data_IF_644938702784
#
_entry.id   IF_644938702784
#
_cell.length_a   1.000
_cell.length_b   1.000
_cell.length_c   1.000
_cell.angle_alpha   90.00
_cell.angle_beta   90.00
_cell.angle_gamma   90.00
#
_symmetry.space_group_name_H-M   'P 1'
#
loop_
_entity.id
_entity.type
_entity.pdbx_description
1 polymer ?
#
# COMPACT_ATOMS: atom_id res chain seq x y z
N UNK A 1 -2.57 -3.41 54.11
CA UNK A 1 -1.59 -3.38 52.75
C UNK A 1 -1.53 -3.99 51.85
N UNK A 2 -1.68 -3.24 50.53
CA UNK A 2 -1.83 -3.34 49.56
C UNK A 2 -0.44 -4.05 48.85
N UNK A 3 -0.62 -5.61 48.12
CA UNK A 3 0.08 -6.16 47.07
C UNK A 3 -0.47 -5.60 46.20
N UNK A 4 0.97 -4.80 45.48
CA UNK A 4 1.52 -4.06 44.20
C UNK A 4 1.37 -5.47 43.04
N UNK A 5 0.95 -5.68 41.99
CA UNK A 5 1.20 -5.89 40.77
C UNK A 5 2.08 -5.69 40.05
N UNK A 6 3.07 -6.45 39.12
CA UNK A 6 4.10 -5.95 38.39
C UNK A 6 3.68 -5.93 37.10
N UNK A 7 3.59 -5.01 36.44
CA UNK A 7 3.00 -4.64 35.07
C UNK A 7 4.64 -5.30 34.35
N UNK A 8 4.53 -6.26 33.41
CA UNK A 8 5.28 -6.05 32.49
C UNK A 8 5.46 -5.80 31.09
N UNK A 9 6.26 -4.40 31.20
CA UNK A 9 6.13 -4.10 30.06
C UNK A 9 7.43 -5.06 29.09
N UNK A 10 6.39 -5.56 27.94
CA UNK A 10 7.28 -6.07 26.18
C UNK A 10 7.45 -4.81 25.62
N UNK A 11 8.53 -4.16 25.87
CA UNK A 11 8.86 -3.74 24.33
C UNK A 11 9.32 -4.62 23.83
N UNK A 12 8.04 -3.93 22.59
CA UNK A 12 8.76 -4.86 21.33
C UNK A 12 9.18 -3.67 20.52
N UNK A 13 10.52 -4.33 20.39
CA UNK A 13 11.41 -3.29 19.35
C UNK A 13 10.65 -3.04 17.93
N UNK A 14 9.74 -1.90 17.82
CA UNK A 14 9.23 -1.25 16.20
C UNK A 14 10.77 -1.56 15.70
N UNK A 15 10.54 -2.32 14.52
CA UNK A 15 11.58 -2.13 13.31
C UNK A 15 10.87 -0.37 12.72
N UNK A 16 10.95 0.38 12.99
CA UNK A 16 11.26 1.85 12.69
C UNK A 16 11.76 1.48 11.10
N UNK A 17 10.88 1.47 10.30
CA UNK A 17 11.72 1.57 8.78
C UNK A 17 13.26 2.76 8.81
N UNK A 18 13.94 3.05 8.83
CA UNK A 18 15.12 3.77 8.89
C UNK A 18 14.86 4.57 7.45
N UNK A 19 14.34 6.19 7.30
CA UNK A 19 13.71 6.56 6.74
C UNK A 19 15.22 7.49 6.21
N UNK A 20 15.39 6.79 4.70
CA UNK A 20 17.03 7.09 3.78
C UNK A 20 16.27 8.71 3.48
N UNK A 21 16.84 9.78 3.82
CA UNK A 21 16.91 11.18 3.42
C UNK A 21 17.13 10.83 1.85
N UNK A 22 15.92 9.96 1.11
CA UNK A 22 15.89 10.13 -0.21
C UNK A 22 15.67 11.31 -0.67
N UNK A 23 16.51 11.66 -1.67
CA UNK A 23 16.04 12.64 -2.30
C UNK A 23 14.13 13.45 -2.56
N UNK A 24 13.94 13.68 -2.49
CA UNK A 24 12.36 14.73 -2.43
C UNK A 24 11.84 14.82 -3.89
N UNK A 25 11.62 13.59 -4.70
CA UNK A 25 11.51 13.68 -5.95
C UNK A 25 10.34 13.95 -6.02
N UNK A 26 9.06 14.48 -6.62
CA UNK A 26 7.78 14.16 -7.28
C UNK A 26 8.06 13.94 -8.64
N UNK A 27 7.11 12.63 -8.61
CA UNK A 27 6.60 11.84 -10.37
C UNK A 27 6.18 13.21 -11.20
N UNK A 28 5.67 14.04 -10.93
CA UNK A 28 5.25 15.28 -11.94
C UNK A 28 6.48 16.32 -11.82
N UNK A 29 7.94 15.78 -11.54
CA UNK A 29 8.79 16.46 -11.53
C UNK A 29 9.18 16.85 -13.37
N UNK A 30 9.98 17.82 -13.80
CA UNK A 30 10.03 17.45 -15.34
C UNK A 30 11.12 16.60 -15.60
N UNK A 31 12.46 16.26 -14.34
CA UNK A 31 13.41 15.56 -14.34
C UNK A 31 12.95 14.94 -12.97
N UNK A 32 13.19 13.12 -13.33
CA UNK A 32 13.18 12.63 -12.36
C UNK A 32 14.78 11.75 -12.09
N UNK A 33 15.07 11.43 -10.54
CA UNK A 33 16.52 11.20 -10.48
C UNK A 33 16.70 10.06 -11.29
N UNK A 34 18.09 9.54 -11.86
CA UNK A 34 18.25 8.56 -12.47
C UNK A 34 18.53 7.28 -11.16
N UNK A 35 18.14 6.53 -11.59
CA UNK A 35 17.50 5.11 -10.73
C UNK A 35 19.08 4.91 -10.59
N UNK A 36 19.73 4.24 -9.13
CA UNK A 36 20.52 3.81 -9.14
C UNK A 36 20.06 2.42 -8.14
N UNK A 37 18.94 1.83 -7.70
CA UNK A 37 18.71 0.99 -6.86
C UNK A 37 17.05 0.63 -7.29
N UNK A 38 16.62 -0.51 -7.02
CA UNK A 38 15.16 -0.60 -7.29
C UNK A 38 14.97 -1.87 -5.86
N UNK A 39 13.64 -1.15 -5.40
CA UNK A 39 12.57 -2.12 -4.86
C UNK A 39 12.49 -3.35 -5.21
N UNK A 40 12.04 -3.72 -4.36
CA UNK A 40 11.30 -5.56 -4.13
C UNK A 40 10.55 -4.79 -4.68
N UNK A 41 9.45 -5.46 -5.35
CA UNK A 41 7.72 -5.80 -5.65
C UNK A 41 7.38 -5.97 -4.14
N UNK A 42 5.99 -4.55 -4.29
CA UNK A 42 5.27 -4.57 -3.01
C UNK A 42 3.76 -4.55 -3.53
N UNK A 43 3.33 -5.67 -3.35
CA UNK A 43 1.84 -5.92 -3.60
C UNK A 43 0.73 -5.05 -3.27
N UNK A 44 1.01 -4.68 -1.75
CA UNK A 44 0.09 -3.66 -0.49
C UNK A 44 0.99 -2.72 -0.49
N UNK A 45 1.57 -1.91 -1.62
CA UNK A 45 2.10 -0.77 -1.05
C UNK A 45 0.69 0.85 -0.07
N UNK A 46 1.18 0.69 0.49
CA UNK A 46 0.30 1.63 2.18
C UNK A 46 0.67 2.65 2.41
N UNK A 47 -0.13 3.99 2.98
CA UNK A 47 0.52 4.95 2.60
C UNK A 47 1.29 5.44 1.58
N UNK A 48 1.98 6.73 2.14
CA UNK A 48 2.68 7.65 1.57
C UNK A 48 3.79 7.37 0.61
N UNK A 49 3.61 6.23 -0.02
CA UNK A 49 5.22 5.58 -0.16
C UNK A 49 5.50 5.71 -2.02
N UNK A 50 7.03 5.77 -2.23
CA UNK A 50 7.37 5.80 -3.63
C UNK A 50 8.17 4.64 -3.39
N UNK A 51 8.32 3.91 -4.57
CA UNK A 51 8.89 2.86 -5.15
C UNK A 51 9.55 2.77 -6.22
N UNK A 52 10.78 2.08 -6.94
CA UNK A 52 11.07 2.25 -7.96
C UNK A 52 11.14 0.60 -8.20
N UNK A 53 10.59 -0.06 -9.15
CA UNK A 53 10.78 -1.28 -9.81
C UNK A 53 12.17 -1.36 -10.74
N UNK A 54 12.19 -2.56 -11.26
CA UNK A 54 13.01 -2.86 -12.58
C UNK A 54 12.15 -3.01 -13.50
N UNK A 55 12.76 -2.90 -14.56
CA UNK A 55 11.68 -2.73 -15.77
C UNK A 55 11.39 -4.05 -16.34
N UNK A 56 12.26 -4.85 -16.07
CA UNK A 56 11.91 -6.78 -16.36
C UNK A 56 10.66 -7.31 -15.35
N UNK A 57 10.14 -6.59 -14.04
CA UNK A 57 9.37 -6.78 -13.06
C UNK A 57 8.01 -6.84 -13.86
N UNK A 58 7.39 -7.89 -14.02
CA UNK A 58 5.98 -8.16 -14.86
C UNK A 58 5.30 -7.25 -14.25
N UNK A 59 5.20 -7.46 -12.79
CA UNK A 59 3.48 -7.14 -12.00
C UNK A 59 4.20 -5.14 -12.21
N UNK A 60 5.24 -5.34 -11.76
CA UNK A 60 5.28 -3.28 -12.12
C UNK A 60 5.17 -2.86 -13.33
N UNK A 61 5.46 -3.34 -14.64
CA UNK A 61 4.87 -3.22 -16.09
C UNK A 61 3.22 -3.58 -15.87
N UNK A 62 2.83 -4.60 -15.59
CA UNK A 62 1.15 -4.33 -15.57
C UNK A 62 0.52 -3.20 -14.02
N UNK A 63 1.23 -2.90 -13.73
CA UNK A 63 0.78 -1.98 -12.87
C UNK A 63 0.16 -2.49 -11.78
N UNK A 64 0.54 -3.78 -11.10
CA UNK A 64 -0.75 -4.17 -10.19
C UNK A 64 -0.74 -3.96 -8.99
N UNK A 65 -2.05 -4.09 -7.98
CA UNK A 65 -1.56 -4.08 -7.06
C UNK A 65 -2.78 -5.17 -6.21
N UNK A 66 -2.64 -5.58 -4.81
CA UNK A 66 -3.42 -5.85 -4.20
C UNK A 66 -4.97 -4.83 -3.56
N UNK A 67 -4.52 -3.65 -3.72
CA UNK A 67 -6.06 -2.83 -3.30
C UNK A 67 -6.46 -3.32 -5.18
N UNK A 68 -7.83 -2.97 -4.55
CA UNK A 68 -8.53 -2.89 -5.40
C UNK A 68 -8.37 -1.16 -6.46
N UNK A 69 -7.98 -1.17 -6.83
CA UNK A 69 -7.55 0.33 -7.63
C UNK A 69 -8.23 0.74 -9.14
N UNK A 70 -8.79 1.44 -9.43
CA UNK A 70 -9.29 2.08 -10.40
C UNK A 70 -8.51 3.37 -11.45
N UNK A 71 -8.18 3.10 -12.45
CA UNK A 71 -8.09 4.38 -13.41
C UNK A 71 -8.79 5.50 -13.32
N UNK A 72 -7.95 6.40 -12.87
CA UNK A 72 -8.35 8.12 -13.36
C UNK A 72 -7.75 9.06 -14.47
N UNK A 73 -8.65 9.51 -14.58
CA UNK A 73 -7.95 10.82 -15.84
C UNK A 73 -7.01 12.02 -15.11
N UNK A 74 -5.83 11.77 -15.49
CA UNK A 74 -4.98 13.18 -15.19
C UNK A 74 -4.51 14.00 -16.15
N UNK A 75 -4.91 13.65 -17.12
CA UNK A 75 -4.74 14.54 -18.79
C UNK A 75 -3.10 14.65 -19.01
N UNK A 76 -2.06 13.51 -18.48
CA UNK A 76 -1.12 13.00 -18.60
C UNK A 76 -0.56 11.42 -18.98
N UNK A 77 -1.04 11.42 -20.45
CA UNK A 77 -0.17 10.44 -20.97
C UNK A 77 1.11 9.29 -20.50
N UNK A 78 1.88 10.12 -19.81
CA UNK A 78 3.04 9.72 -19.09
C UNK A 78 2.94 9.19 -17.72
N UNK A 79 1.88 9.87 -16.79
CA UNK A 79 1.58 8.94 -15.84
C UNK A 79 0.07 8.12 -15.68
N UNK A 80 0.43 7.05 -15.03
CA UNK A 80 -0.62 6.42 -15.22
C UNK A 80 -1.24 6.72 -13.64
N UNK A 81 -1.98 7.24 -13.12
CA UNK A 81 -2.96 7.71 -11.76
C UNK A 81 -3.79 6.73 -11.61
N UNK A 82 -3.93 5.81 -10.75
CA UNK A 82 -5.11 5.00 -10.16
C UNK A 82 -5.67 5.32 -8.58
N UNK A 83 -6.85 5.56 -8.13
CA UNK A 83 -7.42 5.51 -6.98
C UNK A 83 -8.03 4.44 -6.78
N UNK A 84 -7.72 4.17 -5.07
CA UNK A 84 -8.05 2.81 -4.62
C UNK A 84 -9.66 3.24 -4.28
N UNK A 85 -10.72 1.71 -4.41
CA UNK A 85 -11.84 1.86 -4.52
C UNK A 85 -12.24 1.14 -2.88
N UNK A 86 -11.36 0.97 -2.45
CA UNK A 86 -11.50 0.64 -0.63
C UNK A 86 -12.32 -1.10 -1.18
N UNK A 87 -12.83 -1.50 0.28
CA UNK A 87 -12.98 -3.05 0.45
C UNK A 87 -15.30 -2.96 0.77
N UNK A 88 -15.36 -3.86 0.12
CA UNK A 88 -16.92 -4.06 1.05
C UNK A 88 -16.85 -5.02 2.07
N UNK A 89 -17.83 -4.59 2.54
CA UNK A 89 -17.88 -4.92 4.31
C UNK A 89 -19.40 -4.89 4.83
N UNK A 90 -19.53 -5.99 5.02
CA UNK A 90 -21.03 -6.63 5.56
C UNK A 90 -20.99 -5.40 6.81
N UNK A 91 -22.50 -4.86 6.36
CA UNK A 91 -22.81 -3.27 6.83
C UNK A 91 -23.31 -4.51 8.22
N UNK A 92 -23.89 -5.58 8.43
CA UNK A 92 -24.76 -6.45 9.74
C UNK A 92 -23.28 -7.13 10.38
N UNK A 93 -22.14 -6.97 10.01
CA UNK A 93 -20.86 -7.53 10.80
C UNK A 93 -20.97 -8.73 10.55
N UNK A 94 -21.10 -9.08 9.27
CA UNK A 94 -21.30 -10.77 9.27
C UNK A 94 -20.25 -11.64 9.37
N UNK A 95 -20.20 -12.69 10.15
CA UNK A 95 -18.75 -14.01 9.94
C UNK A 95 -19.25 -15.08 9.55
N UNK A 96 -18.24 -15.13 8.77
CA UNK A 96 -17.98 -16.57 7.85
C UNK A 96 -18.12 -18.18 8.99
N UNK A 97 -18.60 -19.11 8.55
CA UNK A 97 -18.46 -20.18 9.37
C UNK A 97 -17.09 -20.72 10.34
N UNK A 98 -16.17 -19.97 9.60
CA UNK A 98 -14.41 -19.84 10.04
C UNK A 98 -14.38 -19.34 11.20
N UNK A 99 -15.23 -17.88 11.67
CA UNK A 99 -14.87 -16.88 12.04
C UNK A 99 -14.30 -15.69 11.59
N UNK A 100 -13.49 -15.58 10.42
CA UNK A 100 -13.56 -14.89 9.76
C UNK A 100 -14.86 -13.28 9.12
N UNK A 101 -14.47 -11.93 9.15
CA UNK A 101 -15.51 -11.37 8.87
C UNK A 101 -15.47 -11.55 6.80
N UNK A 102 -16.68 -11.14 6.72
CA UNK A 102 -16.98 -10.65 5.11
C UNK A 102 -16.03 -9.44 4.54
N UNK A 103 -14.94 -10.10 3.69
CA UNK A 103 -15.10 -8.85 2.88
C UNK A 103 -14.48 -8.97 1.63
N UNK A 104 -15.11 -8.07 0.55
CA UNK A 104 -15.13 -8.55 -0.84
C UNK A 104 -14.07 -7.02 -1.44
N UNK A 105 -13.58 -7.41 -2.46
CA UNK A 105 -12.89 -7.09 -3.35
C UNK A 105 -14.21 -6.62 -4.42
N UNK A 106 -14.13 -4.99 -4.41
CA UNK A 106 -15.17 -4.07 -5.09
C UNK A 106 -14.51 -4.66 -6.64
N UNK A 107 -15.70 -4.15 -7.61
CA UNK A 107 -15.50 -4.86 -9.10
C UNK A 107 -14.97 -3.38 -9.49
N UNK A 108 -13.93 -3.65 -10.78
CA UNK A 108 -13.19 -2.42 -11.00
C UNK A 108 -13.81 -1.34 -12.37
N UNK A 109 -15.24 -2.38 -12.97
CA UNK A 109 -15.89 -1.91 -13.47
C UNK A 109 -17.24 -0.90 -13.25
N UNK A 110 -17.11 -0.14 -13.75
CA UNK A 110 -18.57 0.73 -13.14
C UNK A 110 -19.80 0.32 -13.87
N UNK A 111 -19.71 -0.49 -14.83
CA UNK A 111 -21.14 -1.01 -14.85
C UNK A 111 -20.90 -3.15 -14.83
#
# INVERSE_FOLDING_TARGET
>A
SRAGSPTMSATVAGHRPQHHPQQEWDINDSNVPRVAEYDTWSEWADGHVRKVYRPDSEEATKHASGWAMRNTNNHNALILKKSCLGVLVCSQGCVLPGGGKVHLRPAICDK
#
